data_IF_819485732381
#
_entry.id   IF_819485732381
#
_cell.length_a   1.000
_cell.length_b   1.000
_cell.length_c   1.000
_cell.angle_alpha   90.00
_cell.angle_beta   90.00
_cell.angle_gamma   90.00
#
_symmetry.space_group_name_H-M   'P 1'
#
loop_
_entity.id
_entity.type
_entity.pdbx_description
1 polymer ?
#
# COMPACT_ATOMS: atom_id res chain seq x y z
N UNK A 1 47.79 21.97 -26.68
CA UNK A 1 47.53 21.52 -25.34
C UNK A 1 48.36 20.39 -24.52
N UNK A 2 48.75 20.87 -23.64
CA UNK A 2 49.56 19.48 -23.13
C UNK A 2 49.25 19.25 -21.90
N UNK A 3 49.17 17.85 -21.20
CA UNK A 3 48.70 17.43 -20.21
C UNK A 3 49.27 18.32 -18.61
N UNK A 4 49.49 19.03 -18.76
CA UNK A 4 50.30 19.74 -17.47
C UNK A 4 49.18 21.16 -17.64
N UNK A 5 48.53 21.66 -19.19
CA UNK A 5 48.24 22.75 -19.32
C UNK A 5 46.30 22.75 -18.85
N UNK A 6 45.60 21.33 -18.89
CA UNK A 6 44.52 20.70 -18.54
C UNK A 6 45.08 20.74 -17.18
N UNK A 7 45.98 19.91 -16.53
CA UNK A 7 46.54 20.09 -14.56
C UNK A 7 46.06 21.27 -14.65
N UNK A 8 47.37 22.23 -14.68
CA UNK A 8 46.86 23.50 -13.94
C UNK A 8 45.40 24.36 -14.35
N UNK A 9 44.61 23.96 -15.74
CA UNK A 9 43.61 24.80 -15.36
C UNK A 9 42.35 24.27 -14.26
N UNK A 10 42.11 22.71 -14.01
CA UNK A 10 41.70 21.97 -12.75
C UNK A 10 41.98 22.78 -11.76
N UNK A 11 43.67 23.22 -11.54
CA UNK A 11 43.66 23.60 -10.41
C UNK A 11 43.17 24.61 -9.93
N UNK A 12 43.17 25.67 -10.97
CA UNK A 12 42.61 26.96 -10.85
C UNK A 12 40.71 27.43 -10.78
N UNK A 13 40.14 26.29 -11.31
CA UNK A 13 39.18 26.40 -11.37
C UNK A 13 38.46 24.95 -10.05
N UNK A 14 39.21 24.79 -9.24
CA UNK A 14 39.11 24.07 -7.83
C UNK A 14 37.57 24.10 -7.26
N UNK A 15 37.95 25.41 -7.15
CA UNK A 15 36.81 25.86 -6.16
C UNK A 15 34.93 25.66 -6.85
N UNK A 16 35.07 26.22 -8.26
CA UNK A 16 33.81 26.00 -8.78
C UNK A 16 33.26 24.41 -8.98
N UNK A 17 34.82 23.64 -9.15
CA UNK A 17 34.12 22.60 -9.52
C UNK A 17 33.49 21.95 -8.11
N UNK A 18 34.33 22.13 -7.17
CA UNK A 18 33.74 21.52 -5.64
C UNK A 18 32.68 22.27 -5.92
N UNK A 19 32.20 23.48 -5.86
CA UNK A 19 30.84 23.84 -5.42
C UNK A 19 29.74 23.52 -6.47
N UNK A 20 30.28 22.69 -7.42
CA UNK A 20 29.20 22.43 -8.95
C UNK A 20 28.66 20.77 -7.69
N UNK A 21 29.95 20.26 -8.08
CA UNK A 21 29.59 18.80 -7.03
C UNK A 21 28.75 18.41 -6.19
N UNK A 22 28.84 19.51 -4.99
CA UNK A 22 28.55 20.27 -3.72
C UNK A 22 26.92 20.21 -3.84
N UNK A 23 26.37 20.94 -5.14
CA UNK A 23 25.28 21.63 -5.08
C UNK A 23 24.15 20.28 -5.64
N UNK A 24 25.26 19.11 -6.59
CA UNK A 24 24.67 18.28 -7.33
C UNK A 24 24.19 16.90 -6.44
N UNK A 25 25.34 17.19 -5.65
CA UNK A 25 25.34 16.14 -3.92
C UNK A 25 24.00 16.50 -3.24
N UNK A 26 23.80 17.93 -3.22
CA UNK A 26 22.64 18.14 -2.37
C UNK A 26 20.78 17.59 -2.99
N UNK A 27 21.26 18.26 -4.44
CA UNK A 27 19.93 17.44 -5.07
C UNK A 27 19.75 16.05 -4.92
N UNK A 28 20.90 15.63 -5.16
CA UNK A 28 20.81 14.02 -5.18
C UNK A 28 20.34 13.16 -3.92
N UNK A 29 20.81 13.94 -2.89
CA UNK A 29 20.36 13.89 -1.14
C UNK A 29 18.92 14.11 -0.42
N UNK A 30 18.58 15.10 -1.56
CA UNK A 30 17.32 16.10 -1.02
C UNK A 30 16.10 15.09 -2.07
N UNK A 31 16.48 14.45 -3.11
CA UNK A 31 15.61 13.74 -3.97
C UNK A 31 15.11 11.98 -3.38
N UNK A 32 16.39 11.93 -3.20
CA UNK A 32 16.47 10.18 -2.34
C UNK A 32 15.62 10.57 -1.13
N UNK A 33 15.90 11.57 -0.17
CA UNK A 33 15.09 11.62 1.15
C UNK A 33 13.60 12.18 0.96
N UNK A 34 12.99 12.50 -0.13
CA UNK A 34 11.79 13.00 -0.77
C UNK A 34 11.06 11.43 -1.04
N UNK A 35 11.77 10.91 -2.02
CA UNK A 35 11.16 9.46 -2.33
C UNK A 35 11.14 8.65 -1.77
N UNK A 36 9.50 8.11 -1.17
CA UNK A 36 9.46 6.67 -0.38
C UNK A 36 9.87 5.48 -0.94
N UNK A 37 10.24 4.60 0.10
CA UNK A 37 10.65 3.45 -0.57
C UNK A 37 9.65 2.56 -1.00
N UNK A 38 9.90 1.82 -2.35
CA UNK A 38 9.18 0.95 -2.87
C UNK A 38 9.57 -0.49 -3.09
N UNK A 39 8.71 -1.41 -2.07
CA UNK A 39 8.94 -2.84 -2.33
C UNK A 39 8.15 -3.30 -3.36
N UNK A 40 9.11 -4.66 -3.52
CA UNK A 40 8.19 -5.73 -4.50
C UNK A 40 7.97 -7.04 -3.92
N UNK A 41 7.07 -7.31 -3.81
CA UNK A 41 6.95 -8.96 -2.67
C UNK A 41 6.74 -10.05 -4.47
N UNK A 42 7.69 -10.42 -4.69
CA UNK A 42 7.23 -11.84 -5.65
C UNK A 42 6.83 -13.09 -4.33
N UNK A 43 5.66 -13.68 -5.04
CA UNK A 43 4.89 -15.01 -4.28
C UNK A 43 5.07 -16.09 -5.29
N UNK A 44 5.67 -17.18 -5.36
CA UNK A 44 5.76 -18.05 -5.71
C UNK A 44 4.52 -19.33 -5.21
N UNK A 45 3.50 -19.79 -6.42
CA UNK A 45 2.67 -20.69 -6.22
C UNK A 45 2.77 -21.69 -6.65
N UNK A 46 3.15 -22.80 -5.71
CA UNK A 46 3.44 -24.23 -6.16
C UNK A 46 1.75 -25.15 -6.39
N UNK A 47 1.33 -25.40 -7.67
CA UNK A 47 0.13 -26.08 -7.39
C UNK A 47 0.41 -27.58 -7.27
N UNK A 48 0.56 -28.60 -6.57
CA UNK A 48 0.17 -29.80 -6.30
C UNK A 48 -0.82 -30.41 -6.73
N UNK A 49 -0.08 -31.28 -7.93
CA UNK A 49 -1.06 -32.31 -8.49
C UNK A 49 -1.09 -33.28 -7.41
N UNK A 50 -2.84 -33.40 -7.16
CA UNK A 50 -3.17 -34.47 -6.28
C UNK A 50 -2.92 -35.99 -6.69
N UNK A 51 -2.87 -37.04 -5.74
CA UNK A 51 -2.69 -38.08 -5.80
C UNK A 51 -3.79 -38.51 -6.54
N UNK A 52 -5.03 -38.09 -6.90
CA UNK A 52 -5.55 -38.53 -8.04
C UNK A 52 -4.75 -38.93 -9.36
N UNK A 53 -4.01 -38.03 -9.65
CA UNK A 53 -3.56 -37.92 -10.65
C UNK A 53 -2.93 -39.47 -10.96
N UNK A 54 -2.24 -39.99 -9.28
CA UNK A 54 -1.34 -41.47 -9.24
C UNK A 54 -2.34 -42.58 -10.15
N UNK A 55 -3.68 -42.63 -9.94
CA UNK A 55 -4.56 -43.63 -10.86
C UNK A 55 -4.61 -43.33 -12.08
N UNK A 56 -4.84 -41.88 -12.39
CA UNK A 56 -4.98 -41.71 -14.02
C UNK A 56 -3.65 -41.65 -14.73
N UNK A 57 -2.85 -41.50 -14.12
CA UNK A 57 -1.41 -42.11 -14.94
C UNK A 57 -1.29 -43.44 -15.01
N UNK A 58 -2.17 -44.73 -14.07
CA UNK A 58 -1.96 -45.86 -14.77
C UNK A 58 -3.21 -46.17 -15.57
N UNK A 59 -4.09 -45.34 -15.99
CA UNK A 59 -5.02 -45.72 -16.82
C UNK A 59 -4.20 -44.73 -18.49
N UNK A 60 -3.73 -43.93 -18.38
CA UNK A 60 -3.11 -43.04 -19.50
C UNK A 60 -1.79 -44.19 -19.94
N UNK A 61 -1.05 -44.79 -19.19
CA UNK A 61 0.16 -45.66 -20.10
C UNK A 61 -1.01 -46.64 -20.49
N UNK A 62 -2.02 -46.51 -20.50
CA UNK A 62 -2.83 -47.84 -21.21
C UNK A 62 -3.55 -47.26 -22.62
N UNK A 63 -4.13 -46.04 -22.53
CA UNK A 63 -4.18 -45.19 -23.74
C UNK A 63 -3.97 -44.36 -24.45
N UNK A 64 -2.93 -44.45 -24.80
CA UNK A 64 -1.41 -44.21 -25.55
C UNK A 64 -1.36 -42.20 -25.57
N UNK A 65 -1.42 -41.76 -24.81
CA UNK A 65 -0.55 -40.09 -24.74
C UNK A 65 -1.89 -39.66 -24.95
N UNK A 66 -2.97 -39.28 -24.94
CA UNK A 66 -4.33 -38.21 -24.99
C UNK A 66 -4.94 -37.63 -23.74
N UNK A 67 -3.72 -37.97 -22.50
CA UNK A 67 -4.01 -37.38 -20.92
C UNK A 67 -3.20 -37.06 -20.78
N UNK A 68 -1.91 -36.29 -21.28
CA UNK A 68 -1.18 -35.39 -21.40
C UNK A 68 -1.96 -33.96 -21.29
N UNK A 69 -2.71 -33.60 -22.43
CA UNK A 69 -3.60 -32.57 -22.72
C UNK A 69 -4.30 -32.07 -21.28
N UNK A 70 -4.80 -33.25 -20.66
CA UNK A 70 -5.57 -33.10 -19.21
C UNK A 70 -4.90 -32.24 -18.38
N UNK A 71 -3.80 -32.97 -18.03
CA UNK A 71 -3.00 -32.05 -16.43
C UNK A 71 -2.69 -30.78 -16.83
N UNK A 72 -2.77 -30.25 -18.17
CA UNK A 72 -2.13 -28.36 -18.75
C UNK A 72 -3.72 -28.18 -18.66
N UNK A 73 -4.60 -28.30 -19.00
CA UNK A 73 -6.42 -27.89 -18.78
C UNK A 73 -6.42 -27.65 -16.95
N UNK A 74 -6.10 -28.61 -16.26
CA UNK A 74 -5.96 -28.24 -14.88
C UNK A 74 -5.26 -27.07 -14.17
N UNK A 75 -4.40 -27.35 -14.69
CA UNK A 75 -3.34 -26.12 -14.05
C UNK A 75 -3.85 -24.65 -14.49
N UNK A 76 -4.38 -24.63 -16.20
CA UNK A 76 -5.05 -23.73 -16.44
C UNK A 76 -6.26 -23.48 -15.67
N UNK A 77 -7.22 -24.47 -15.53
CA UNK A 77 -8.34 -23.64 -15.01
C UNK A 77 -7.77 -23.36 -13.14
N UNK A 78 -7.17 -24.09 -12.66
CA UNK A 78 -6.66 -23.57 -11.60
C UNK A 78 -5.69 -22.22 -11.30
N UNK A 79 -5.63 -22.05 -12.23
CA UNK A 79 -4.79 -20.67 -12.87
C UNK A 79 -5.82 -19.33 -12.56
N UNK A 80 -6.69 -19.72 -13.50
CA UNK A 80 -7.79 -19.14 -13.57
C UNK A 80 -8.79 -18.74 -12.34
N UNK A 81 -8.59 -20.33 -11.67
CA UNK A 81 -9.58 -19.46 -10.32
C UNK A 81 -8.99 -18.72 -9.51
N UNK A 82 -7.54 -18.53 -9.34
CA UNK A 82 -6.95 -17.86 -8.90
C UNK A 82 -7.52 -16.20 -9.34
N UNK A 83 -7.33 -15.78 -10.49
CA UNK A 83 -7.87 -14.68 -10.92
C UNK A 83 -9.35 -14.24 -10.91
N UNK A 84 -9.75 -15.19 -10.20
CA UNK A 84 -11.32 -15.16 -10.37
C UNK A 84 -11.77 -13.75 -9.53
N UNK A 85 -12.80 -13.11 -10.00
CA UNK A 85 -13.26 -11.78 -9.27
C UNK A 85 -13.59 -12.07 -7.62
N UNK A 86 -14.29 -12.99 -7.53
CA UNK A 86 -14.93 -13.46 -6.26
C UNK A 86 -13.74 -13.72 -5.06
N UNK A 87 -13.18 -14.43 -5.62
CA UNK A 87 -11.49 -14.83 -5.09
C UNK A 87 -10.79 -13.52 -4.44
N UNK A 88 -10.97 -12.60 -5.77
CA UNK A 88 -10.04 -11.13 -5.49
C UNK A 88 -10.51 -10.91 -4.28
N UNK A 89 -12.03 -10.65 -4.56
CA UNK A 89 -12.98 -9.90 -3.47
C UNK A 89 -12.84 -10.22 -2.24
N UNK A 90 -13.12 -11.75 -1.67
CA UNK A 90 -12.97 -12.28 -0.74
C UNK A 90 -11.19 -11.99 0.13
N UNK A 91 -10.24 -11.67 -0.52
CA UNK A 91 -8.84 -11.53 0.18
C UNK A 91 -8.96 -10.02 0.48
N UNK A 92 -9.61 -9.05 -0.51
CA UNK A 92 -9.50 -7.71 -0.45
C UNK A 92 -10.25 -7.64 1.01
N UNK A 93 -11.58 -8.38 1.20
CA UNK A 93 -12.42 -7.80 2.44
C UNK A 93 -11.45 -8.84 3.44
N UNK A 94 -11.30 -9.70 3.73
CA UNK A 94 -10.31 -10.52 4.53
C UNK A 94 -9.03 -10.09 4.98
N UNK A 95 -7.80 -9.08 3.98
CA UNK A 95 -7.19 -8.40 4.45
C UNK A 95 -7.48 -6.87 5.04
N UNK A 96 -8.61 -6.64 4.57
CA UNK A 96 -8.93 -5.27 4.85
C UNK A 96 -8.51 -4.03 3.85
N UNK A 97 -8.23 -4.33 2.70
CA UNK A 97 -7.13 -3.97 1.78
C UNK A 97 -8.09 -2.37 1.30
N UNK A 98 -9.20 -2.51 1.38
CA UNK A 98 -10.52 -1.37 1.29
C UNK A 98 -9.90 0.36 1.78
N UNK A 99 -9.37 -0.01 3.20
CA UNK A 99 -8.95 1.24 3.95
C UNK A 99 -7.18 1.36 3.29
N UNK A 100 -6.50 2.56 3.35
CA UNK A 100 -5.51 3.05 3.21
C UNK A 100 -5.04 3.47 3.89
N UNK A 101 -3.97 3.84 5.14
CA UNK A 101 -3.52 4.98 5.76
C UNK A 101 -2.22 5.27 5.16
N UNK A 102 -2.26 6.70 5.00
CA UNK A 102 -1.18 7.27 4.67
C UNK A 102 -0.61 8.56 6.14
N UNK A 103 0.41 8.23 6.53
CA UNK A 103 1.39 9.42 7.26
C UNK A 103 1.63 10.14 6.63
N UNK A 104 1.19 11.96 7.02
CA UNK A 104 2.19 12.96 6.01
C UNK A 104 3.20 13.27 7.20
N UNK A 105 4.23 13.01 6.56
CA UNK A 105 5.80 13.65 7.14
C UNK A 105 5.89 14.62 6.33
N UNK A 106 7.05 15.81 6.98
CA UNK A 106 7.14 16.59 6.90
C UNK A 106 7.22 17.27 4.98
N UNK A 107 7.88 16.16 4.47
CA UNK A 107 8.55 16.17 3.18
C UNK A 107 7.90 14.82 2.72
N UNK A 108 7.64 13.98 3.20
CA UNK A 108 6.63 12.65 2.11
C UNK A 108 5.83 12.08 3.05
N UNK A 109 5.38 11.17 2.42
CA UNK A 109 4.07 10.74 2.61
C UNK A 109 4.48 9.27 2.67
N UNK A 110 4.16 8.54 4.05
CA UNK A 110 4.48 6.69 4.21
C UNK A 110 2.98 5.82 4.13
N UNK A 111 3.29 4.95 3.60
CA UNK A 111 2.14 4.06 3.90
C UNK A 111 2.43 3.18 4.94
N UNK A 112 1.48 3.39 6.05
CA UNK A 112 1.22 2.71 7.05
C UNK A 112 0.58 0.89 6.61
N UNK A 113 1.12 0.26 6.12
CA UNK A 113 0.17 -1.14 6.05
C UNK A 113 0.04 -1.43 7.38
N UNK A 114 0.55 -2.49 8.23
CA UNK A 114 0.40 -3.27 9.25
C UNK A 114 0.41 -2.38 10.59
N UNK A 115 0.95 -1.57 10.17
CA UNK A 115 1.58 -0.70 11.07
C UNK A 115 0.89 0.63 11.68
N UNK A 116 0.12 0.25 11.56
CA UNK A 116 -1.49 1.79 11.83
C UNK A 116 -1.62 1.97 13.39
N UNK A 117 -1.46 2.73 14.12
CA UNK A 117 -1.66 3.27 15.46
C UNK A 117 -3.64 3.05 15.76
N UNK A 118 -4.23 3.16 14.45
CA UNK A 118 -5.66 2.96 14.58
C UNK A 118 -6.15 2.31 13.52
N UNK A 119 -7.25 1.48 13.70
CA UNK A 119 -7.85 0.78 12.75
C UNK A 119 -9.38 1.39 12.34
N UNK A 120 -9.90 1.75 11.52
CA UNK A 120 -10.94 1.93 11.52
C UNK A 120 -11.98 0.71 10.81
N UNK A 121 -12.95 0.80 11.24
CA UNK A 121 -13.84 -0.08 10.80
C UNK A 121 -15.64 0.51 10.43
N UNK A 122 -15.83 0.06 9.31
CA UNK A 122 -17.31 0.02 8.66
C UNK A 122 -18.05 0.01 9.81
N UNK A 123 -18.96 0.54 10.07
CA UNK A 123 -20.32 0.19 10.87
C UNK A 123 -21.77 0.05 9.96
N UNK A 124 -21.54 0.78 9.49
CA UNK A 124 -23.08 1.08 8.05
C UNK A 124 -22.87 0.18 6.90
N UNK A 125 -23.61 -0.10 6.25
CA UNK A 125 -23.51 -0.30 4.75
C UNK A 125 -22.33 0.40 3.99
N UNK A 126 -22.06 -0.69 3.09
CA UNK A 126 -20.65 0.07 2.16
C UNK A 126 -20.91 1.07 1.26
N UNK A 127 -20.10 2.26 1.77
CA UNK A 127 -20.80 3.62 1.13
C UNK A 127 -20.51 3.18 -0.39
N UNK A 128 -21.67 3.75 -1.26
CA UNK A 128 -21.05 4.02 -2.79
C UNK A 128 -20.38 5.16 -3.34
N UNK A 129 -19.69 5.81 -2.47
CA UNK A 129 -18.71 6.21 -2.94
C UNK A 129 -17.61 6.25 -2.12
N UNK A 130 -16.09 6.37 -2.68
CA UNK A 130 -14.85 6.38 -1.86
C UNK A 130 -14.72 7.60 -1.06
N UNK A 131 -14.44 6.97 -0.27
CA UNK A 131 -13.90 8.57 1.02
C UNK A 131 -12.97 8.72 1.42
N UNK A 132 -12.34 9.63 1.94
CA UNK A 132 -10.94 9.94 2.73
C UNK A 132 -11.45 11.09 3.95
N UNK A 133 -10.56 10.70 4.85
CA UNK A 133 -10.44 11.92 6.24
C UNK A 133 -8.87 12.03 6.56
N UNK A 134 -8.78 13.06 7.33
CA UNK A 134 -7.38 13.43 7.96
C UNK A 134 -7.92 13.03 9.44
N UNK A 135 -7.30 12.33 10.24
CA UNK A 135 -6.59 11.92 11.48
C UNK A 135 -5.90 12.47 12.13
N UNK A 136 -6.07 13.59 13.14
CA UNK A 136 -5.11 14.12 14.13
C UNK A 136 -5.18 13.58 15.47
N UNK A 137 -3.95 13.42 16.12
CA UNK A 137 -3.74 13.17 17.55
C UNK A 137 -4.54 14.56 18.21
N UNK A 138 -5.44 14.41 19.35
CA UNK A 138 -6.06 15.43 20.03
C UNK A 138 -5.70 14.67 21.60
N UNK A 139 -5.09 15.88 21.92
CA UNK A 139 -5.21 15.63 23.64
C UNK A 139 -6.03 14.58 24.16
N UNK A 140 -5.27 14.04 25.33
CA UNK A 140 -5.92 13.10 26.31
C UNK A 140 -7.03 11.78 25.54
N UNK A 141 -6.11 11.18 24.65
CA UNK A 141 -6.16 9.66 24.11
C UNK A 141 -7.85 10.57 23.03
N UNK A 142 -7.92 11.66 22.76
CA UNK A 142 -9.17 11.82 21.97
C UNK A 142 -8.45 11.90 20.34
N UNK A 143 -9.29 11.60 19.24
CA UNK A 143 -8.52 11.62 17.71
C UNK A 143 -9.53 13.02 17.07
N UNK A 144 -9.17 13.70 16.60
CA UNK A 144 -9.50 14.91 15.42
C UNK A 144 -9.66 14.01 14.28
N UNK A 145 -11.01 13.94 13.74
CA UNK A 145 -11.54 14.30 12.39
C UNK A 145 -11.81 15.10 11.41
N UNK A 146 -11.03 14.89 10.38
CA UNK A 146 -10.66 16.33 9.58
C UNK A 146 -10.98 16.44 8.01
N UNK A 147 -10.74 17.20 7.24
CA UNK A 147 -10.41 17.33 5.62
C UNK A 147 -11.20 16.19 5.12
N UNK A 148 -13.01 15.92 5.49
CA UNK A 148 -13.64 15.13 4.82
C UNK A 148 -14.07 15.30 3.24
N UNK A 149 -13.75 14.38 2.46
CA UNK A 149 -13.70 14.07 0.80
C UNK A 149 -14.60 13.08 0.93
N UNK A 150 -15.42 12.87 0.28
CA UNK A 150 -16.96 12.24 -0.25
C UNK A 150 -16.81 12.11 -1.46
N UNK A 151 -16.36 11.43 -2.49
CA UNK A 151 -16.05 11.37 -3.77
C UNK A 151 -15.50 12.50 -4.29
N UNK A 152 -16.09 12.86 -5.37
CA UNK A 152 -15.22 14.43 -5.49
C UNK A 152 -15.26 16.11 -4.65
N UNK A 153 -16.13 15.32 -3.81
CA UNK A 153 -16.68 16.52 -3.29
C UNK A 153 -16.05 16.45 -1.79
N UNK A 154 -15.11 18.08 -1.20
CA UNK A 154 -14.68 18.46 -0.13
C UNK A 154 -16.16 18.91 0.95
N UNK A 155 -15.83 17.99 1.67
CA UNK A 155 -17.08 18.12 3.24
C UNK A 155 -16.23 18.93 4.36
N UNK A 156 -16.46 20.49 4.49
CA UNK A 156 -16.03 20.77 5.77
C UNK A 156 -16.48 20.26 7.29
N UNK A 157 -15.55 19.62 8.34
CA UNK A 157 -16.19 19.47 8.87
C UNK A 157 -14.74 18.96 9.89
N UNK A 158 -14.87 18.85 11.14
CA UNK A 158 -14.36 18.21 12.14
C UNK A 158 -14.99 17.82 13.49
N UNK A 159 -14.65 16.51 13.41
CA UNK A 159 -15.51 15.52 14.62
C UNK A 159 -14.42 15.08 15.59
N UNK A 160 -14.77 15.58 17.05
CA UNK A 160 -14.04 14.74 17.76
C UNK A 160 -14.69 13.91 18.35
N UNK A 161 -13.59 12.83 18.58
CA UNK A 161 -14.05 11.38 19.07
C UNK A 161 -13.18 11.30 19.95
N UNK A 162 -13.66 10.24 21.10
CA UNK A 162 -12.90 8.77 21.86
C UNK A 162 -12.79 7.88 20.82
N UNK A 163 -11.30 7.06 21.27
CA UNK A 163 -11.12 5.98 20.32
C UNK A 163 -11.91 4.62 21.09
N UNK A 164 -12.79 3.69 20.40
CA UNK A 164 -13.58 3.00 20.22
C UNK A 164 -15.32 3.36 20.27
N UNK A 165 -15.11 4.52 20.20
CA UNK A 165 -16.82 5.14 19.60
C UNK A 165 -17.23 4.69 18.60
N UNK A 166 -18.31 4.31 18.12
CA UNK A 166 -19.14 4.78 16.83
C UNK A 166 -19.38 6.68 16.48
N UNK A 167 -19.32 6.98 15.24
CA UNK A 167 -18.90 7.91 14.91
C UNK A 167 -19.80 8.54 13.49
N UNK A 168 -20.61 9.18 13.62
CA UNK A 168 -21.56 9.61 12.69
C UNK A 168 -20.93 10.37 11.17
N UNK A 169 -20.47 10.32 10.15
CA UNK A 169 -19.44 11.04 9.69
C UNK A 169 -20.17 11.72 8.09
N UNK A 170 -19.84 12.35 7.55
CA UNK A 170 -20.41 12.49 6.34
C UNK A 170 -20.21 11.68 5.08
N UNK A 171 -19.47 10.72 5.33
CA UNK A 171 -19.13 9.58 4.65
C UNK A 171 -19.98 7.81 5.09
N UNK A 172 -20.53 8.20 6.36
CA UNK A 172 -21.39 6.82 7.01
C UNK A 172 -20.82 6.79 8.27
N UNK A 173 -21.26 6.06 8.79
CA UNK A 173 -21.13 5.37 10.00
C UNK A 173 -19.78 4.86 10.47
N UNK A 174 -18.47 4.98 11.28
CA UNK A 174 -17.15 4.18 11.25
C UNK A 174 -16.86 4.46 12.81
N UNK A 175 -16.46 3.25 13.03
CA UNK A 175 -15.73 2.84 14.34
C UNK A 175 -14.08 3.02 13.97
N UNK A 176 -13.54 3.74 15.02
CA UNK A 176 -12.01 3.73 15.42
C UNK A 176 -11.48 3.01 16.48
N UNK A 177 -11.03 1.67 16.32
CA UNK A 177 -10.47 1.17 17.30
C UNK A 177 -8.60 1.38 17.91
N UNK A 178 -8.05 1.23 18.41
CA UNK A 178 -6.72 1.70 19.17
C UNK A 178 -5.67 0.16 18.61
N UNK A 179 -4.45 0.25 18.14
CA UNK A 179 -4.07 -0.69 17.91
C UNK A 179 -3.03 -0.41 19.01
N UNK A 180 -2.13 -1.23 19.19
CA UNK A 180 -1.00 -1.87 19.79
C UNK A 180 0.30 -0.86 19.83
N UNK A 181 -0.17 0.39 18.45
CA UNK A 181 1.17 1.12 18.21
C UNK A 181 0.15 2.57 17.99
N UNK A 182 -0.59 2.76 19.21
CA UNK A 182 -1.36 3.92 19.60
C UNK A 182 -0.34 4.99 19.86
N UNK A 183 0.85 4.60 20.72
CA UNK A 183 2.12 5.52 21.59
C UNK A 183 2.44 6.12 20.48
N UNK A 184 2.87 5.75 19.11
CA UNK A 184 3.49 6.32 17.85
C UNK A 184 2.60 7.20 16.93
N UNK A 185 1.34 7.72 17.44
CA UNK A 185 1.07 8.72 16.75
C UNK A 185 0.93 10.07 17.11
N UNK A 186 1.66 10.40 16.11
CA UNK A 186 2.73 12.04 16.68
C UNK A 186 1.93 12.37 15.30
N UNK A 187 2.27 12.35 14.25
CA UNK A 187 1.99 12.91 13.32
C UNK A 187 0.38 12.68 12.06
N UNK A 188 -0.16 13.58 11.63
CA UNK A 188 -1.73 13.52 10.96
C UNK A 188 -1.47 12.53 9.79
N UNK A 189 -2.45 11.58 9.89
CA UNK A 189 -2.96 10.14 9.15
C UNK A 189 -3.82 10.44 8.13
N UNK A 190 -3.81 10.64 7.24
CA UNK A 190 -4.88 10.30 6.03
C UNK A 190 -5.10 8.88 6.15
N UNK A 191 -6.42 8.45 6.53
CA UNK A 191 -7.42 7.65 6.33
C UNK A 191 -8.24 7.86 5.09
N UNK A 192 -8.02 6.98 4.04
CA UNK A 192 -8.67 6.63 2.70
C UNK A 192 -9.57 5.59 2.32
N UNK A 193 -10.66 5.17 2.20
CA UNK A 193 -11.41 3.84 1.58
C UNK A 193 -11.99 4.02 0.06
N UNK A 194 -11.83 2.87 -0.53
CA UNK A 194 -11.96 2.68 -1.82
C UNK A 194 -13.12 1.54 -1.85
N UNK A 195 -14.42 1.54 -2.81
CA UNK A 195 -14.57 0.45 -3.43
C UNK A 195 -13.79 -0.21 -3.89
N UNK A 196 -13.50 -1.58 -4.14
CA UNK A 196 -12.78 -2.16 -5.28
C UNK A 196 -13.32 -3.07 -6.39
#
# INVERSE_FOLDING_TARGET
ITLSDLWNMIWDYKWWYVACTAICLFFVAFYIYRTPDTYVRTAKVIIDESDQDATMRSLGAITGGAMRMRSNATVVNEMEAFSSPDLMQMVVERLALETRYVEKQFLRSVELYNNTPVEMRLVSDTPQSSFSFLLSGGKGGKVILSDFRVGPDDVEGKVECSLGDTISTPAGVIALFPTSKIDDFTNDIRVSWSNS
#
